data_IF_647433937568
#
_entry.id   IF_647433937568
#
_cell.length_a   1.000
_cell.length_b   1.000
_cell.length_c   1.000
_cell.angle_alpha   90.00
_cell.angle_beta   90.00
_cell.angle_gamma   90.00
#
_symmetry.space_group_name_H-M   'P 1'
#
loop_
_entity.id
_entity.type
_entity.pdbx_description
1 polymer ?
#
# COMPACT_ATOMS: atom_id res chain seq x y z
N UNK A 1 -7.64 -1.84 15.01
CA UNK A 1 -7.23 -2.05 13.51
C UNK A 1 -5.95 -2.98 13.60
N UNK A 2 -4.59 -2.82 14.47
CA UNK A 2 -4.10 -4.04 14.49
C UNK A 2 -4.68 -5.42 14.99
N UNK A 3 -5.21 -5.41 16.10
CA UNK A 3 -5.98 -6.27 16.50
C UNK A 3 -6.61 -7.39 15.81
N UNK A 4 -6.87 -6.73 14.93
CA UNK A 4 -8.20 -7.44 13.27
C UNK A 4 -7.06 -7.28 12.08
N UNK A 5 -6.06 -7.20 12.16
CA UNK A 5 -5.34 -7.19 11.30
C UNK A 5 -5.75 -6.80 9.59
N UNK A 6 -6.14 -6.00 9.81
CA UNK A 6 -6.83 -5.32 8.78
C UNK A 6 -5.70 -4.59 7.48
N UNK A 7 -4.09 -4.72 8.13
CA UNK A 7 -3.16 -4.07 6.57
C UNK A 7 -3.15 -5.29 6.20
N UNK A 8 -2.63 -6.31 7.02
CA UNK A 8 -2.63 -7.60 6.22
C UNK A 8 -3.78 -7.61 5.10
N UNK A 9 -4.96 -8.05 5.57
CA UNK A 9 -6.24 -7.85 4.73
C UNK A 9 -6.03 -6.86 3.45
N UNK A 10 -5.68 -5.12 3.99
CA UNK A 10 -5.45 -4.13 2.46
C UNK A 10 -4.57 -4.77 1.92
N UNK A 11 -3.01 -5.44 2.22
CA UNK A 11 -2.44 -5.93 0.99
C UNK A 11 -2.66 -6.88 0.45
N UNK A 12 -3.52 -7.78 1.67
CA UNK A 12 -4.13 -9.01 0.59
C UNK A 12 -4.81 -8.75 -0.63
N UNK A 13 -5.32 -7.44 -0.50
CA UNK A 13 -6.46 -6.90 -1.59
C UNK A 13 -5.70 -6.08 -2.68
N UNK A 14 -4.74 -6.19 -2.73
CA UNK A 14 -3.64 -5.38 -3.59
C UNK A 14 -3.76 -6.16 -5.19
N UNK A 15 -3.82 -7.09 -4.96
CA UNK A 15 -3.80 -8.29 -6.49
C UNK A 15 -5.48 -9.17 -6.99
N UNK A 16 -5.19 -8.74 -8.15
CA UNK A 16 -6.64 -9.35 -8.49
C UNK A 16 -8.11 -8.68 -8.52
N UNK A 17 -7.99 -7.22 -8.41
CA UNK A 17 -9.10 -6.53 -8.00
C UNK A 17 -9.08 -5.61 -8.97
N UNK A 18 -10.86 -5.32 -9.34
CA UNK A 18 -11.13 -4.05 -10.10
C UNK A 18 -10.37 -3.24 -9.87
N UNK A 19 -9.72 -1.92 -10.42
CA UNK A 19 -9.14 -0.68 -10.20
C UNK A 19 -9.93 0.59 -9.48
N UNK A 20 -11.52 0.04 -9.41
CA UNK A 20 -12.00 0.89 -8.05
C UNK A 20 -11.78 -0.19 -7.06
N UNK A 21 -11.85 -0.61 -6.91
CA UNK A 21 -11.62 -0.92 -6.00
C UNK A 21 -10.46 -1.07 -5.13
N UNK A 22 -8.68 -1.09 -5.96
CA UNK A 22 -7.73 -0.95 -5.74
C UNK A 22 -7.37 0.54 -5.24
N UNK A 23 -8.17 1.70 -6.02
CA UNK A 23 -8.12 2.87 -5.71
C UNK A 23 -8.62 3.49 -4.59
N UNK A 24 -9.42 2.69 -3.63
CA UNK A 24 -9.41 2.67 -2.31
C UNK A 24 -8.42 1.76 -1.22
N UNK A 25 -8.17 0.76 -1.61
CA UNK A 25 -6.95 -0.31 -0.79
C UNK A 25 -6.54 0.82 -0.72
N UNK A 26 -5.71 1.23 -1.93
CA UNK A 26 -4.06 1.76 -1.77
C UNK A 26 -4.68 3.18 -1.20
N UNK A 27 -5.89 3.87 -1.38
CA UNK A 27 -6.32 5.47 -0.22
C UNK A 27 -5.63 4.94 1.12
N UNK A 28 -6.06 3.60 0.93
CA UNK A 28 -6.17 3.41 2.87
C UNK A 28 -5.04 3.16 3.19
N UNK A 29 -3.67 2.25 2.67
CA UNK A 29 -2.60 1.91 2.65
C UNK A 29 -1.81 3.01 2.79
N UNK A 30 -2.13 3.90 1.98
CA UNK A 30 -1.41 5.03 2.02
C UNK A 30 -1.71 6.53 3.31
N UNK A 31 -2.97 6.32 3.84
CA UNK A 31 -2.83 7.04 5.07
C UNK A 31 -2.24 6.08 6.50
N UNK A 32 -2.72 5.18 6.35
CA UNK A 32 -2.17 4.23 6.96
C UNK A 32 -0.65 4.25 7.40
N UNK A 33 0.45 4.11 6.25
CA UNK A 33 1.88 4.41 5.96
C UNK A 33 2.59 5.76 6.70
N UNK A 34 1.47 6.71 6.76
CA UNK A 34 2.27 7.64 7.52
C UNK A 34 1.94 7.09 8.75
N UNK A 35 2.14 6.27 9.54
CA UNK A 35 2.06 5.95 10.87
C UNK A 35 3.36 4.75 11.00
N UNK A 36 4.26 5.17 11.46
CA UNK A 36 5.42 4.61 11.41
C UNK A 36 5.66 2.94 11.73
N UNK A 37 4.89 3.10 12.94
CA UNK A 37 4.48 0.97 13.49
C UNK A 37 4.20 0.31 12.24
N UNK A 38 3.29 0.49 11.56
CA UNK A 38 2.54 0.57 10.21
C UNK A 38 3.37 0.10 8.92
N UNK A 39 4.63 0.48 8.92
CA UNK A 39 5.33 0.40 7.80
C UNK A 39 5.83 -0.77 7.71
N UNK A 40 6.30 -1.35 9.27
CA UNK A 40 7.06 -2.55 9.39
C UNK A 40 5.63 -3.47 8.74
N UNK A 41 4.72 -3.43 9.25
CA UNK A 41 3.56 -4.60 9.07
C UNK A 41 3.32 -4.59 7.85
N UNK A 42 3.55 -3.26 6.75
CA UNK A 42 3.18 -3.36 5.54
C UNK A 42 4.05 -4.38 4.67
N UNK A 43 5.39 -3.73 4.89
CA UNK A 43 6.66 -4.59 4.48
C UNK A 43 6.71 -6.24 4.82
N UNK A 44 6.46 -6.61 5.86
CA UNK A 44 6.25 -8.18 6.50
C UNK A 44 4.89 -9.05 5.87
N UNK A 45 4.23 -7.99 5.82
CA UNK A 45 3.22 -8.56 4.84
C UNK A 45 3.14 -8.94 3.18
N UNK A 46 4.78 -8.07 2.98
CA UNK A 46 4.91 -8.27 1.42
C UNK A 46 4.18 -7.36 0.31
N UNK A 47 3.87 -6.35 1.38
CA UNK A 47 2.76 -5.06 0.79
C UNK A 47 3.59 -4.11 -0.73
N UNK A 48 5.01 -4.29 -0.36
CA UNK A 48 5.68 -2.90 -0.91
C UNK A 48 5.78 -3.27 -2.48
N UNK A 49 6.48 -4.96 -2.74
CA UNK A 49 6.09 -5.11 -3.78
C UNK A 49 4.65 -4.94 -5.04
N UNK A 50 3.43 -5.18 -4.78
CA UNK A 50 2.36 -5.23 -5.23
C UNK A 50 1.81 -3.60 -5.30
N UNK A 51 2.44 -2.84 -4.43
CA UNK A 51 2.15 -1.08 -4.69
C UNK A 51 3.32 -0.80 -6.00
N UNK A 52 4.62 -0.98 -5.88
CA UNK A 52 5.39 -1.04 -6.85
C UNK A 52 4.97 -1.28 -7.87
N UNK A 53 4.17 -2.45 -8.28
CA UNK A 53 4.03 -3.11 -9.30
C UNK A 53 2.65 -2.25 -9.89
N UNK A 54 1.66 -1.68 -9.15
CA UNK A 54 0.91 -0.26 -9.83
C UNK A 54 0.96 0.63 -10.21
N UNK A 55 2.51 0.88 -10.22
CA UNK A 55 3.10 2.17 -10.77
C UNK A 55 2.74 2.09 -12.44
N UNK A 56 2.98 0.82 -12.94
CA UNK A 56 3.13 0.90 -14.24
C UNK A 56 1.49 1.06 -15.11
N UNK A 57 0.75 0.91 -14.23
CA UNK A 57 -1.18 1.23 -14.68
C UNK A 57 -1.58 2.42 -15.05
N UNK A 58 -2.25 2.82 -15.81
CA UNK A 58 -2.71 3.60 -16.57
C UNK A 58 -3.94 4.61 -16.12
N UNK A 59 -4.45 3.88 -15.11
CA UNK A 59 -5.74 4.73 -14.15
C UNK A 59 -5.06 6.03 -13.46
N UNK A 60 -5.29 6.94 -13.64
CA UNK A 60 -4.77 8.28 -12.65
C UNK A 60 -5.23 8.62 -11.62
N UNK A 61 -6.06 7.95 -10.84
CA UNK A 61 -6.85 7.77 -9.50
C UNK A 61 -6.22 6.60 -8.71
N UNK A 62 -6.10 5.69 -9.47
CA UNK A 62 -5.01 4.85 -8.82
C UNK A 62 -3.88 5.64 -8.52
N UNK A 63 -2.61 5.98 -9.62
CA UNK A 63 -1.60 6.21 -9.62
C UNK A 63 -1.15 7.76 -8.49
N UNK A 64 -2.46 8.39 -8.55
CA UNK A 64 -2.08 9.05 -7.34
C UNK A 64 -2.29 8.53 -5.52
N UNK A 65 -3.01 7.65 -5.37
CA UNK A 65 -3.09 7.09 -4.75
C UNK A 65 -1.70 5.93 -4.49
N UNK A 66 -1.48 5.75 -5.30
CA UNK A 66 0.03 4.61 -5.59
C UNK A 66 0.99 5.44 -5.30
N UNK A 67 1.26 6.42 -6.18
CA UNK A 67 2.86 7.29 -5.66
C UNK A 67 2.92 7.74 -4.19
N UNK A 68 1.68 8.35 -3.69
CA UNK A 68 1.41 8.79 -1.99
C UNK A 68 1.78 7.45 -1.26
N UNK A 69 1.41 6.20 -1.33
CA UNK A 69 1.50 5.02 -0.96
C UNK A 69 2.89 4.89 -0.68
N UNK A 70 3.51 4.53 -1.96
CA UNK A 70 4.93 4.11 -2.02
C UNK A 70 5.76 4.91 -1.45
N UNK A 71 5.77 6.39 -1.36
CA UNK A 71 6.18 7.76 -1.08
C UNK A 71 6.33 7.92 0.51
N UNK A 72 5.31 6.87 0.95
CA UNK A 72 5.16 7.35 2.37
C UNK A 72 5.56 6.02 2.86
N UNK A 73 5.88 4.72 2.22
CA UNK A 73 6.48 3.25 2.80
C UNK A 73 8.08 3.59 2.63
N UNK A 74 8.30 4.39 1.31
CA UNK A 74 9.85 5.33 1.70
C UNK A 74 10.83 5.90 2.41
N UNK A 75 9.81 6.24 3.36
CA UNK A 75 10.45 7.13 4.58
C UNK A 75 11.50 6.01 5.81
N UNK A 76 10.42 4.82 5.33
CA UNK A 76 11.48 3.80 6.08
C UNK A 76 12.47 2.87 5.27
N UNK A 77 13.50 3.05 5.83
CA UNK A 77 14.78 2.92 4.77
C UNK A 77 15.22 1.15 5.05
N UNK A 78 14.29 1.01 5.47
CA UNK A 78 14.04 -0.97 5.66
C UNK A 78 13.26 -1.25 4.36
N UNK A 79 12.79 -0.54 3.94
CA UNK A 79 11.67 -0.70 2.53
C UNK A 79 12.07 -0.70 1.42
N UNK A 80 13.69 0.22 1.59
CA UNK A 80 14.08 0.63 0.46
C UNK A 80 15.32 -0.31 0.01
N UNK A 81 15.33 -1.40 1.21
CA UNK A 81 16.40 -2.63 1.18
C UNK A 81 16.22 -3.82 -0.01
#
# INVERSE_FOLDING_TARGET
>A
FQEYKALEILVGLLKDQPEEVLVNVVGALGECAQISENLSTIRKSGGIQPLVNLLTGTNQALLVNVTRAVGACATDPENMA
#
